data_IF_600450465969
#
_entry.id   IF_600450465969
#
_cell.length_a   1.000
_cell.length_b   1.000
_cell.length_c   1.000
_cell.angle_alpha   90.00
_cell.angle_beta   90.00
_cell.angle_gamma   90.00
#
_symmetry.space_group_name_H-M   'P 1'
#
loop_
_entity.id
_entity.type
_entity.pdbx_description
1 polymer ?
#
# COMPACT_ATOMS: atom_id res chain seq x y z
N UNK A 1 -13.61 -58.57 65.53
CA UNK A 1 -13.60 -57.83 66.83
C UNK A 1 -13.28 -55.89 65.92
N UNK A 2 -13.03 -55.30 66.02
CA UNK A 2 -13.11 -54.22 65.94
C UNK A 2 -12.25 -53.94 64.33
N UNK A 3 -12.58 -52.82 63.50
CA UNK A 3 -12.93 -51.86 63.01
C UNK A 3 -11.78 -50.45 63.76
N UNK A 4 -11.48 -49.93 63.14
CA UNK A 4 -10.82 -48.98 62.98
C UNK A 4 -9.65 -48.16 61.39
N UNK A 5 -10.88 -47.93 59.87
CA UNK A 5 -10.64 -46.46 60.20
C UNK A 5 -9.54 -45.65 60.07
N UNK A 6 -9.18 -45.33 59.07
CA UNK A 6 -7.62 -43.82 59.44
C UNK A 6 -8.36 -43.61 57.58
N UNK A 7 -9.25 -42.45 57.82
CA UNK A 7 -9.40 -41.40 57.06
C UNK A 7 -8.50 -40.34 57.01
N UNK A 8 -7.53 -39.63 56.11
CA UNK A 8 -7.37 -38.00 55.89
C UNK A 8 -6.90 -38.49 54.76
N UNK A 9 -7.41 -37.60 53.55
CA UNK A 9 -7.55 -36.54 53.27
C UNK A 9 -6.47 -36.17 51.79
N UNK A 10 -7.21 -36.77 50.53
CA UNK A 10 -6.64 -35.88 49.15
C UNK A 10 -7.58 -34.69 49.06
N UNK A 11 -6.55 -33.56 49.07
CA UNK A 11 -6.59 -32.26 48.48
C UNK A 11 -6.85 -32.28 46.96
N UNK A 12 -8.22 -32.10 46.28
CA UNK A 12 -8.26 -32.22 45.34
C UNK A 12 -8.58 -30.33 44.82
N UNK A 13 -7.30 -30.50 44.54
CA UNK A 13 -7.24 -28.90 44.03
C UNK A 13 -8.08 -28.68 42.57
N UNK A 14 -9.97 -28.12 42.77
CA UNK A 14 -9.91 -28.49 41.57
C UNK A 14 -9.82 -27.07 41.11
N UNK A 15 -8.54 -26.57 40.43
CA UNK A 15 -8.96 -25.40 39.37
C UNK A 15 -9.75 -25.02 38.68
N UNK A 16 -10.98 -24.39 38.66
CA UNK A 16 -11.56 -24.46 38.03
C UNK A 16 -11.26 -22.75 36.80
N UNK A 17 -10.76 -23.33 35.36
CA UNK A 17 -10.39 -23.06 34.66
C UNK A 17 -11.65 -22.31 34.31
N UNK A 18 -12.26 -21.00 34.47
CA UNK A 18 -13.24 -20.17 33.82
C UNK A 18 -12.90 -19.81 32.39
N UNK A 19 -13.25 -20.92 31.24
CA UNK A 19 -13.27 -20.39 30.52
C UNK A 19 -13.59 -18.92 30.25
N UNK A 20 -12.90 -18.24 29.42
CA UNK A 20 -13.24 -17.13 28.75
C UNK A 20 -13.61 -16.92 27.54
N UNK A 21 -14.48 -17.61 27.47
CA UNK A 21 -15.17 -17.80 25.57
C UNK A 21 -15.47 -16.11 25.22
N UNK A 22 -13.66 -16.03 24.43
CA UNK A 22 -13.31 -14.69 23.86
C UNK A 22 -14.42 -15.02 22.87
N UNK A 23 -15.66 -14.39 22.19
CA UNK A 23 -16.79 -14.66 21.75
C UNK A 23 -15.55 -13.70 20.14
N UNK A 24 -14.91 -14.09 19.42
CA UNK A 24 -14.46 -13.33 18.53
C UNK A 24 -15.53 -13.09 17.58
N UNK A 25 -16.27 -11.89 17.83
CA UNK A 25 -16.65 -11.26 16.50
C UNK A 25 -16.16 -11.16 15.08
N UNK A 26 -16.63 -12.42 15.01
CA UNK A 26 -16.10 -12.73 12.98
C UNK A 26 -16.76 -11.06 12.33
N UNK A 27 -15.62 -10.48 12.31
CA UNK A 27 -15.89 -8.96 11.59
C UNK A 27 -15.87 -9.78 9.53
N UNK A 28 -17.39 -9.76 9.58
CA UNK A 28 -18.06 -10.24 8.42
C UNK A 28 -17.00 -9.41 6.83
N UNK A 29 -16.56 -8.25 7.43
CA UNK A 29 -15.44 -7.63 6.20
C UNK A 29 -14.03 -7.75 7.13
N UNK A 30 -13.21 -8.60 6.88
CA UNK A 30 -12.13 -8.76 7.19
C UNK A 30 -11.10 -8.08 6.21
N UNK A 31 -10.73 -7.51 5.86
CA UNK A 31 -10.47 -5.95 5.02
C UNK A 31 -9.60 -7.43 4.65
N UNK A 32 -9.33 -7.47 2.83
CA UNK A 32 -8.87 -8.36 2.14
C UNK A 32 -7.06 -8.06 2.44
N UNK A 33 -6.76 -6.87 2.45
CA UNK A 33 -5.19 -6.20 2.63
C UNK A 33 -5.80 -5.61 3.71
N UNK A 34 -4.52 -5.70 4.65
CA UNK A 34 -3.73 -5.13 5.97
C UNK A 34 -2.58 -4.07 5.17
N UNK A 35 -2.44 -2.98 5.99
CA UNK A 35 -1.19 -2.57 5.54
C UNK A 35 -0.50 -2.02 7.07
N UNK A 36 0.21 -2.32 7.39
CA UNK A 36 1.33 -2.00 8.84
C UNK A 36 2.66 -1.00 8.39
N UNK A 37 3.08 -0.51 9.31
CA UNK A 37 4.20 0.34 9.18
C UNK A 37 4.96 -0.02 10.37
N UNK A 38 6.24 0.06 10.20
CA UNK A 38 7.40 0.52 11.11
C UNK A 38 6.89 1.70 12.52
N UNK A 39 6.52 1.25 13.28
CA UNK A 39 6.84 2.41 15.01
C UNK A 39 7.09 3.81 14.01
N UNK A 40 8.35 3.92 13.50
CA UNK A 40 8.61 4.99 12.91
C UNK A 40 8.02 5.61 11.85
N UNK A 41 7.22 4.88 10.70
CA UNK A 41 6.50 5.49 10.05
C UNK A 41 5.03 5.47 10.66
N UNK A 42 4.44 4.51 11.21
CA UNK A 42 3.24 4.48 11.95
C UNK A 42 3.47 5.99 12.68
N UNK A 43 3.84 6.40 13.44
CA UNK A 43 4.48 8.09 14.10
C UNK A 43 4.14 8.97 13.27
N UNK A 44 4.30 9.48 11.73
CA UNK A 44 4.69 10.05 10.68
C UNK A 44 3.45 9.60 9.82
N UNK A 45 2.82 9.13 9.64
CA UNK A 45 2.08 8.42 8.44
C UNK A 45 0.58 9.68 8.86
N UNK A 46 0.15 10.32 9.55
CA UNK A 46 -0.73 11.52 9.02
C UNK A 46 -0.19 12.21 8.34
N UNK A 47 0.85 12.64 9.09
CA UNK A 47 1.96 13.90 8.43
C UNK A 47 2.11 13.35 6.91
N UNK A 48 2.90 12.44 6.61
CA UNK A 48 2.63 12.06 5.57
C UNK A 48 1.90 12.18 4.30
N UNK A 49 0.64 11.77 4.70
CA UNK A 49 -0.29 11.51 4.23
C UNK A 49 -1.50 12.83 3.40
N UNK A 50 -1.36 13.59 5.05
CA UNK A 50 -1.22 14.93 4.53
C UNK A 50 -0.52 15.94 3.69
N UNK A 51 0.46 15.65 3.50
CA UNK A 51 1.49 16.05 2.46
C UNK A 51 1.12 15.31 1.44
N UNK A 52 0.96 14.26 0.61
CA UNK A 52 0.96 13.85 -0.35
C UNK A 52 -0.79 14.12 -0.49
N UNK A 53 -1.67 13.93 -0.13
CA UNK A 53 -2.99 14.14 -0.53
C UNK A 53 -2.80 15.72 -0.49
N UNK A 54 -2.43 17.06 -0.17
CA UNK A 54 -2.44 17.84 -0.83
C UNK A 54 -1.72 18.17 -1.98
N UNK A 55 -0.86 17.28 -2.32
CA UNK A 55 -0.24 16.95 -3.78
C UNK A 55 -0.66 16.47 -4.66
N UNK A 56 -1.90 15.63 -3.88
CA UNK A 56 -2.92 15.12 -5.00
C UNK A 56 -3.77 15.64 -5.45
N UNK A 57 -4.73 16.76 -4.36
CA UNK A 57 -5.52 17.86 -4.41
C UNK A 57 -5.18 18.75 -5.48
N UNK A 58 -3.60 19.14 -5.65
CA UNK A 58 -3.31 20.31 -6.63
C UNK A 58 -3.10 19.34 -7.85
N UNK A 59 -2.83 18.03 -7.78
CA UNK A 59 -2.61 17.48 -9.26
C UNK A 59 -3.97 17.26 -9.51
N UNK A 60 -5.46 16.68 -9.30
CA UNK A 60 -6.02 16.68 -9.70
C UNK A 60 -6.90 18.63 -10.20
N UNK A 61 -6.76 18.93 -9.46
CA UNK A 61 -7.25 20.24 -9.88
C UNK A 61 -6.17 21.12 -11.14
N UNK A 62 -4.83 20.83 -10.89
CA UNK A 62 -4.04 21.28 -12.15
C UNK A 62 -3.31 20.26 -13.35
N UNK A 63 -3.56 19.52 -12.98
CA UNK A 63 -2.88 18.23 -13.81
C UNK A 63 -1.32 18.63 -13.46
N UNK A 64 -0.56 18.97 -12.02
CA UNK A 64 0.89 19.35 -11.44
C UNK A 64 1.31 18.74 -10.67
N UNK A 65 2.46 18.36 -10.78
CA UNK A 65 3.05 17.28 -9.50
C UNK A 65 4.19 18.73 -9.22
N UNK A 66 4.67 19.10 -7.87
CA UNK A 66 5.92 19.80 -7.37
C UNK A 66 5.73 20.61 -6.21
N UNK A 67 6.88 20.99 -6.07
CA UNK A 67 6.99 22.19 -4.53
C UNK A 67 6.67 23.60 -5.02
N UNK A 68 6.18 24.19 -4.24
CA UNK A 68 5.05 25.31 -3.83
C UNK A 68 6.16 26.14 -4.84
N UNK A 69 7.61 25.96 -5.18
CA UNK A 69 8.56 26.93 -5.79
C UNK A 69 9.04 26.54 -7.57
N UNK A 70 8.42 25.78 -7.86
CA UNK A 70 9.11 25.34 -9.08
C UNK A 70 7.94 24.49 -10.71
N UNK A 71 6.90 24.64 -10.84
CA UNK A 71 6.29 25.43 -11.85
C UNK A 71 5.57 26.34 -12.52
N UNK A 72 6.43 26.88 -13.53
CA UNK A 72 5.88 27.80 -14.68
C UNK A 72 4.40 28.03 -15.11
N UNK A 73 3.66 28.60 -14.81
CA UNK A 73 2.71 28.38 -15.90
C UNK A 73 2.15 27.45 -17.33
N UNK A 74 3.12 27.56 -17.63
CA UNK A 74 4.05 26.68 -18.94
C UNK A 74 4.16 25.63 -18.80
N UNK A 75 4.19 24.73 -17.36
CA UNK A 75 4.75 23.76 -16.94
C UNK A 75 3.58 22.84 -16.70
N UNK A 76 1.92 23.35 -16.51
CA UNK A 76 0.75 22.72 -16.54
C UNK A 76 0.73 21.82 -17.87
N UNK A 77 0.27 20.40 -17.53
CA UNK A 77 0.28 19.60 -18.49
C UNK A 77 -0.88 20.37 -19.36
N UNK A 78 -0.84 20.23 -20.45
CA UNK A 78 -1.50 20.61 -21.82
C UNK A 78 -3.03 19.82 -21.20
N UNK A 79 -4.09 20.04 -20.92
CA UNK A 79 -5.00 19.48 -20.81
C UNK A 79 -5.70 18.11 -21.97
N UNK A 80 -5.68 18.80 -22.56
CA UNK A 80 -6.39 18.18 -24.47
C UNK A 80 -5.47 17.23 -24.76
N UNK A 81 -3.83 17.26 -24.46
CA UNK A 81 -3.28 16.25 -24.60
C UNK A 81 -3.17 15.14 -23.75
N UNK A 82 -3.55 15.08 -22.33
CA UNK A 82 -3.68 14.30 -21.61
C UNK A 82 -5.22 13.62 -21.01
N UNK A 83 -6.39 13.98 -21.79
CA UNK A 83 -7.33 14.15 -21.48
C UNK A 83 -8.12 13.18 -21.15
N UNK A 84 -7.96 11.81 -21.84
CA UNK A 84 -8.12 10.50 -22.06
C UNK A 84 -6.96 9.46 -20.93
N UNK A 85 -6.02 10.44 -20.22
CA UNK A 85 -5.41 9.23 -19.22
C UNK A 85 -6.21 8.94 -17.94
N UNK A 86 -6.39 7.86 -17.47
CA UNK A 86 -6.58 7.32 -16.33
C UNK A 86 -5.44 7.21 -15.44
N UNK A 87 -5.47 8.48 -14.60
CA UNK A 87 -4.15 8.75 -13.20
C UNK A 87 -4.53 7.58 -12.12
N UNK A 88 -3.52 7.27 -12.16
CA UNK A 88 -3.58 6.17 -10.94
C UNK A 88 -4.47 6.35 -9.65
N UNK A 89 -3.92 7.07 -8.82
CA UNK A 89 -4.51 7.85 -7.67
C UNK A 89 -6.47 8.21 -7.91
N UNK A 90 -6.62 8.73 -9.08
CA UNK A 90 -7.82 9.03 -9.48
C UNK A 90 -8.95 7.41 -9.37
N UNK A 91 -7.82 6.53 -10.24
CA UNK A 91 -8.52 5.58 -10.68
C UNK A 91 -8.71 4.68 -9.53
N UNK A 92 -7.87 4.73 -8.47
CA UNK A 92 -7.87 3.73 -7.15
C UNK A 92 -8.76 4.37 -5.91
N UNK A 93 -8.66 5.57 -6.11
CA UNK A 93 -9.60 6.37 -5.01
C UNK A 93 -9.80 7.68 -5.60
N UNK A 94 -11.01 7.44 -6.25
CA UNK A 94 -12.27 8.25 -6.47
C UNK A 94 -12.48 9.55 -5.92
N UNK A 95 -12.73 9.91 -4.76
CA UNK A 95 -12.82 10.55 -3.64
C UNK A 95 -11.59 10.86 -2.82
N UNK A 96 -11.39 12.37 -2.99
CA UNK A 96 -10.13 12.73 -2.56
C UNK A 96 -10.14 12.76 -1.27
N UNK A 97 -11.26 12.74 -0.20
CA UNK A 97 -11.51 12.57 0.74
C UNK A 97 -10.69 11.30 1.69
N UNK A 98 -11.15 10.20 0.93
CA UNK A 98 -10.90 9.37 1.08
C UNK A 98 -9.60 8.56 0.86
N UNK A 99 -8.57 9.71 0.38
CA UNK A 99 -6.90 9.42 -0.11
C UNK A 99 -5.69 9.25 1.58
N UNK A 100 -5.69 8.53 1.72
CA UNK A 100 -4.39 8.25 2.67
C UNK A 100 -3.35 7.13 1.96
N UNK A 101 -2.38 7.37 2.25
CA UNK A 101 -0.62 6.86 1.62
C UNK A 101 -1.21 5.19 2.03
N UNK A 102 -2.04 4.54 3.35
CA UNK A 102 -1.85 3.52 3.59
C UNK A 102 -2.80 2.92 2.77
N UNK A 103 -4.45 3.93 2.52
CA UNK A 103 -5.13 3.75 1.62
C UNK A 103 -4.95 3.21 -0.15
N UNK A 104 -4.03 3.89 -0.26
CA UNK A 104 -3.09 4.11 -1.91
C UNK A 104 -3.00 2.78 -1.90
N UNK A 105 -1.83 2.28 -1.26
CA UNK A 105 -1.25 1.05 -1.08
C UNK A 105 -1.90 -0.42 -1.10
N UNK A 106 -3.23 -0.22 0.10
CA UNK A 106 -4.17 -1.08 -0.09
C UNK A 106 -4.79 -1.37 -1.60
N UNK A 107 -5.40 -0.04 -2.34
CA UNK A 107 -5.97 -0.20 -3.64
C UNK A 107 -5.47 -0.78 -4.37
N UNK A 108 -4.07 -0.12 -3.99
CA UNK A 108 -3.00 -0.88 -5.07
C UNK A 108 -3.06 -2.43 -4.95
N UNK A 109 -2.76 -3.22 -3.61
CA UNK A 109 -2.68 -4.52 -3.86
C UNK A 109 -3.60 -5.09 -3.78
N UNK A 110 -5.17 -4.40 -3.52
CA UNK A 110 -6.46 -5.41 -3.73
C UNK A 110 -6.68 -5.50 -5.48
N UNK A 111 -6.49 -4.21 -6.10
CA UNK A 111 -6.93 -4.31 -7.72
C UNK A 111 -5.97 -4.95 -8.16
N UNK A 112 -4.61 -6.00 -7.64
CA UNK A 112 -3.49 -6.33 -8.44
C UNK A 112 -3.99 -8.08 -7.93
N UNK A 113 -4.63 -8.23 -6.52
CA UNK A 113 -5.15 -9.41 -6.59
C UNK A 113 -6.33 -9.84 -7.17
N UNK A 114 -7.24 -9.10 -7.39
CA UNK A 114 -8.56 -9.09 -8.27
C UNK A 114 -7.86 -9.59 -9.50
N UNK A 115 -7.16 -8.87 -10.19
CA UNK A 115 -6.41 -9.16 -11.46
C UNK A 115 -6.09 -10.43 -11.41
N UNK A 116 -5.23 -10.80 -10.24
CA UNK A 116 -4.48 -12.06 -10.29
C UNK A 116 -5.41 -13.15 -10.35
N UNK A 117 -6.32 -12.90 -9.41
CA UNK A 117 -7.44 -14.31 -9.13
C UNK A 117 -8.53 -13.85 -8.97
N UNK A 118 -9.08 -13.72 -10.64
CA UNK A 118 -10.62 -13.17 -10.93
C UNK A 118 -11.54 -13.97 -10.27
N UNK A 119 -11.32 -15.31 -9.99
CA UNK A 119 -12.20 -16.13 -9.49
C UNK A 119 -12.75 -16.12 -7.84
N UNK A 120 -12.35 -15.35 -7.28
CA UNK A 120 -12.47 -15.27 -5.73
C UNK A 120 -11.31 -15.59 -5.30
N UNK A 121 -10.61 -14.27 -4.89
CA UNK A 121 -9.57 -14.00 -3.69
C UNK A 121 -10.73 -14.12 -1.95
N UNK A 122 -9.86 -15.15 -1.52
CA UNK A 122 -10.78 -15.54 0.13
C UNK A 122 -9.78 -15.71 1.02
N UNK A 123 -8.35 -15.24 1.20
CA UNK A 123 -7.09 -15.49 1.74
C UNK A 123 -7.10 -13.73 2.76
N UNK A 124 -6.08 -13.70 2.96
CA UNK A 124 -5.53 -11.76 3.44
C UNK A 124 -4.42 -12.00 3.33
N UNK A 125 -4.06 -10.84 2.70
CA UNK A 125 -2.64 -10.10 2.22
C UNK A 125 -2.16 -9.19 3.93
N UNK A 126 -0.89 -8.96 4.56
CA UNK A 126 -0.37 -8.41 5.15
C UNK A 126 0.66 -7.50 4.39
N UNK A 127 0.78 -6.35 4.79
CA UNK A 127 1.85 -5.87 4.10
C UNK A 127 2.25 -5.04 5.07
N UNK A 128 3.88 -5.29 5.77
CA UNK A 128 4.74 -4.74 6.26
C UNK A 128 5.28 -3.78 5.90
N UNK A 129 5.39 -2.71 6.08
CA UNK A 129 6.11 -1.32 5.48
C UNK A 129 7.17 -1.28 6.75
N UNK A 130 8.41 -1.07 6.13
CA UNK A 130 9.66 -1.42 7.45
C UNK A 130 10.20 0.47 6.79
N UNK A 131 10.39 0.44 5.53
CA UNK A 131 11.08 1.93 5.41
C UNK A 131 10.44 2.28 4.21
N UNK A 132 10.25 3.92 4.30
CA UNK A 132 9.93 4.75 3.19
C UNK A 132 10.46 5.87 2.57
N UNK A 133 11.31 6.22 1.51
CA UNK A 133 12.28 7.33 1.34
C UNK A 133 11.63 7.96 -0.26
N UNK A 134 11.94 9.23 -0.02
CA UNK A 134 11.49 9.97 -1.33
C UNK A 134 11.79 10.89 -1.41
N UNK A 135 13.25 11.28 -2.37
CA UNK A 135 14.14 12.03 -2.98
C UNK A 135 13.96 13.55 -2.82
N UNK A 136 12.82 14.03 -2.66
CA UNK A 136 12.39 15.11 -2.78
C UNK A 136 10.93 15.64 -2.04
N UNK A 137 11.01 15.20 -0.95
CA UNK A 137 10.24 14.96 0.17
C UNK A 137 9.56 15.96 1.19
N UNK A 138 8.85 16.77 1.06
CA UNK A 138 9.44 17.72 2.43
C UNK A 138 9.59 17.71 3.72
N UNK A 139 9.26 16.44 3.70
CA UNK A 139 9.16 15.80 5.51
C UNK A 139 10.85 15.29 5.88
N UNK A 140 11.19 16.27 6.32
CA UNK A 140 13.03 15.15 6.61
C UNK A 140 12.84 13.63 7.17
N UNK A 141 11.85 13.20 7.35
CA UNK A 141 12.26 11.66 8.39
C UNK A 141 11.90 10.71 7.07
N UNK A 142 11.25 11.13 5.63
CA UNK A 142 11.38 9.98 4.67
C UNK A 142 11.98 11.07 3.22
N UNK A 143 12.66 11.72 4.00
CA UNK A 143 13.61 12.71 2.27
C UNK A 143 15.04 11.79 2.13
N UNK A 144 15.46 11.74 1.13
CA UNK A 144 16.60 11.37 0.76
C UNK A 144 16.89 11.45 -0.33
N UNK A 145 18.34 11.26 -0.93
CA UNK A 145 18.65 10.99 -2.49
C UNK A 145 18.10 10.27 -3.55
N UNK A 146 17.37 8.99 -2.95
CA UNK A 146 16.94 8.28 -3.62
C UNK A 146 15.49 7.71 -3.39
N UNK A 147 14.81 7.21 -3.85
CA UNK A 147 13.09 6.97 -3.73
C UNK A 147 13.16 5.33 -4.02
N UNK A 148 12.84 4.89 -2.55
CA UNK A 148 12.53 3.34 -1.85
C UNK A 148 11.94 3.43 -1.29
N UNK A 149 11.18 2.19 -1.48
CA UNK A 149 10.42 1.43 0.09
C UNK A 149 10.83 -0.43 -0.25
N UNK A 150 10.71 -0.66 1.50
CA UNK A 150 11.01 -1.93 1.85
C UNK A 150 10.40 -2.29 2.98
N UNK A 151 9.72 -3.54 2.58
CA UNK A 151 9.39 -4.23 4.01
C UNK A 151 8.91 -5.82 3.30
N UNK A 152 7.98 -6.19 4.16
CA UNK A 152 7.46 -7.91 4.02
C UNK A 152 5.50 -8.00 3.25
N UNK A 153 5.77 -9.20 2.08
CA UNK A 153 4.19 -9.46 2.34
C UNK A 153 3.95 -10.58 3.18
N UNK A 154 3.11 -10.89 3.51
CA UNK A 154 2.52 -12.25 4.02
C UNK A 154 1.42 -12.13 3.64
N UNK A 155 0.96 -13.53 2.53
CA UNK A 155 -0.35 -14.16 2.80
C UNK A 155 -0.74 -15.49 3.86
N UNK A 156 -1.80 -15.14 3.68
CA UNK A 156 -2.56 -16.16 4.83
C UNK A 156 -4.07 -16.25 3.66
N UNK A 157 -4.74 -17.46 3.88
CA UNK A 157 -5.39 -18.37 3.17
C UNK A 157 -6.57 -18.43 4.31
N UNK A 158 -7.79 -18.71 3.86
CA UNK A 158 -9.30 -18.27 4.46
C UNK A 158 -9.53 -18.88 5.81
N UNK A 159 -8.30 -19.46 6.38
CA UNK A 159 -8.74 -20.39 7.83
C UNK A 159 -7.71 -19.73 8.70
N UNK A 160 -6.76 -18.59 8.05
CA UNK A 160 -5.85 -17.50 8.84
C UNK A 160 -4.51 -18.02 8.99
N UNK A 161 -4.39 -19.23 8.52
CA UNK A 161 -2.68 -19.76 8.45
C UNK A 161 -2.06 -19.03 7.36
N UNK A 162 -0.84 -18.86 7.78
CA UNK A 162 0.58 -18.09 6.94
C UNK A 162 0.78 -19.29 5.66
N UNK A 163 0.67 -18.99 4.69
CA UNK A 163 0.65 -19.73 3.15
C UNK A 163 2.05 -19.19 2.80
N UNK A 164 2.44 -18.00 2.90
CA UNK A 164 4.21 -17.28 2.27
C UNK A 164 3.97 -16.23 2.95
N UNK A 165 5.53 -15.66 3.33
CA UNK A 165 6.17 -14.54 3.80
C UNK A 165 7.41 -14.31 3.25
N UNK A 166 7.97 -13.10 2.59
CA UNK A 166 8.35 -12.76 1.70
C UNK A 166 8.72 -11.26 2.04
N UNK A 167 10.30 -10.85 2.24
CA UNK A 167 10.72 -9.60 2.38
C UNK A 167 10.52 -8.89 0.44
N UNK A 168 10.48 -7.64 0.33
CA UNK A 168 10.11 -6.53 -0.59
C UNK A 168 11.05 -5.71 -0.19
N UNK A 169 12.10 -5.61 -1.24
CA UNK A 169 12.59 -3.99 -1.65
C UNK A 169 12.33 -3.81 -2.79
N UNK A 170 12.14 -2.37 -3.12
CA UNK A 170 11.92 -1.76 -4.56
C UNK A 170 12.60 -0.05 -4.58
N UNK A 171 12.89 -0.22 -5.77
CA UNK A 171 13.25 1.12 -5.91
C UNK A 171 12.96 2.06 -7.19
N UNK A 172 12.96 3.03 -7.55
CA UNK A 172 11.99 3.62 -8.97
C UNK A 172 13.24 3.01 -10.30
N UNK A 173 11.89 2.11 -10.70
CA UNK A 173 12.63 1.81 -12.31
C UNK A 173 11.97 2.46 -13.48
N UNK A 174 12.21 3.06 -13.91
CA UNK A 174 11.42 4.50 -14.53
C UNK A 174 10.81 3.37 -16.00
N UNK A 175 9.90 3.20 -15.79
CA UNK A 175 9.35 2.78 -17.28
C UNK A 175 8.43 4.13 -17.63
N UNK A 176 8.89 3.92 -18.80
CA UNK A 176 8.21 5.50 -19.71
C UNK A 176 7.22 4.43 -21.08
N UNK A 177 6.36 5.61 -21.07
CA UNK A 177 5.00 5.73 -22.62
C UNK A 177 5.12 7.18 -23.03
N UNK A 178 5.58 6.48 -24.29
CA UNK A 178 4.84 7.86 -25.18
C UNK A 178 3.56 8.15 -24.97
N UNK A 179 2.63 7.13 -24.93
CA UNK A 179 1.24 7.48 -25.12
C UNK A 179 1.01 8.61 -23.58
N UNK A 180 0.04 9.60 -24.57
CA UNK A 180 -0.09 10.61 -23.27
C UNK A 180 -2.04 10.72 -23.15
N UNK A 181 -2.60 9.23 -23.80
CA UNK A 181 -4.12 9.17 -23.71
C UNK A 181 -3.86 7.59 -22.99
N UNK A 182 -3.17 6.77 -21.77
CA UNK A 182 -3.18 6.02 -20.50
C UNK A 182 -4.25 5.64 -20.14
N UNK A 183 -4.82 4.21 -20.95
CA UNK A 183 -6.14 3.59 -19.73
C UNK A 183 -5.49 2.21 -19.70
N UNK A 184 -4.36 1.53 -20.06
CA UNK A 184 -3.75 0.66 -19.66
C UNK A 184 -3.59 0.32 -17.97
N UNK A 185 -3.35 -0.87 -17.79
CA UNK A 185 -3.43 -1.57 -16.18
C UNK A 185 -2.14 -1.03 -14.87
N UNK A 186 -1.44 -0.37 -15.91
CA UNK A 186 -0.38 -0.10 -14.87
C UNK A 186 -0.68 1.54 -14.40
N UNK A 187 0.04 1.87 -13.46
CA UNK A 187 -0.27 2.83 -12.65
C UNK A 187 0.61 4.25 -13.47
N UNK A 188 -0.33 5.01 -13.76
CA UNK A 188 -0.01 6.28 -14.29
C UNK A 188 0.10 7.10 -13.56
N UNK A 189 1.55 7.65 -13.48
CA UNK A 189 1.84 9.09 -12.91
C UNK A 189 2.55 10.16 -14.24
N UNK A 190 2.69 11.23 -13.99
CA UNK A 190 3.64 11.95 -13.84
C UNK A 190 5.12 11.71 -13.76
N UNK A 191 6.70 11.67 -14.51
CA UNK A 191 7.73 11.74 -14.42
C UNK A 191 8.41 12.55 -13.12
N UNK A 192 7.53 13.95 -12.72
CA UNK A 192 7.74 14.33 -11.88
C UNK A 192 7.08 13.89 -10.46
N UNK A 193 5.92 13.22 -10.02
CA UNK A 193 5.66 12.33 -9.13
C UNK A 193 6.88 10.94 -8.73
N UNK A 194 8.21 10.58 -9.60
CA UNK A 194 9.00 10.03 -8.75
C UNK A 194 9.52 10.27 -7.89
N UNK A 195 10.28 11.65 -7.68
CA UNK A 195 10.70 12.58 -6.85
C UNK A 195 10.19 13.08 -5.91
N UNK A 196 8.64 13.44 -6.01
CA UNK A 196 7.98 13.85 -4.81
C UNK A 196 6.63 13.35 -4.51
N UNK A 197 6.58 12.50 -4.62
CA UNK A 197 5.04 11.59 -4.31
C UNK A 197 5.56 10.10 -3.84
N UNK A 198 4.66 9.38 -3.32
CA UNK A 198 4.83 8.30 -2.64
C UNK A 198 3.74 7.22 -3.43
N UNK A 199 3.01 7.49 -4.25
CA UNK A 199 2.41 6.43 -5.32
C UNK A 199 3.13 6.21 -6.18
N UNK A 200 4.38 6.74 -6.87
CA UNK A 200 5.19 5.85 -7.64
C UNK A 200 6.07 4.88 -7.09
N UNK A 201 6.32 4.83 -6.03
CA UNK A 201 7.24 3.49 -4.95
C UNK A 201 6.67 2.77 -4.69
N UNK A 202 5.22 3.16 -4.15
CA UNK A 202 4.06 2.42 -3.32
C UNK A 202 3.74 1.62 -5.28
N UNK A 203 3.30 1.70 -6.10
CA UNK A 203 3.28 1.09 -7.08
C UNK A 203 4.41 -0.04 -7.81
N UNK A 204 5.36 0.31 -7.74
CA UNK A 204 6.31 -0.59 -7.70
C UNK A 204 6.52 -1.46 -6.50
N UNK A 205 6.07 -0.98 -5.25
CA UNK A 205 6.52 -2.01 -4.37
C UNK A 205 5.06 -2.95 -3.84
N UNK A 206 4.19 -2.44 -4.41
CA UNK A 206 3.15 -3.47 -4.61
C UNK A 206 2.82 -4.20 -5.76
N UNK A 207 3.17 -3.90 -6.80
CA UNK A 207 3.84 -5.09 -8.23
C UNK A 207 4.70 -6.02 -7.25
N UNK A 208 5.92 -5.68 -7.09
CA UNK A 208 6.82 -6.84 -6.65
C UNK A 208 6.61 -7.45 -5.49
N UNK A 209 5.63 -6.59 -4.41
CA UNK A 209 4.80 -7.97 -3.20
C UNK A 209 3.59 -8.89 -3.95
N UNK A 210 2.89 -8.14 -5.25
CA UNK A 210 2.11 -9.43 -5.62
C UNK A 210 2.74 -10.41 -6.57
N UNK A 211 3.83 -10.04 -7.15
CA UNK A 211 4.84 -11.12 -7.95
C UNK A 211 5.51 -12.12 -7.21
N UNK A 212 5.67 -12.18 -5.91
CA UNK A 212 6.52 -12.64 -4.66
C UNK A 212 5.36 -13.65 -4.68
N UNK A 213 3.76 -13.40 -4.38
CA UNK A 213 2.61 -14.10 -3.61
C UNK A 213 2.15 -14.75 -4.70
N UNK A 214 1.80 -14.13 -6.14
CA UNK A 214 1.19 -14.78 -7.50
C UNK A 214 2.51 -14.97 -8.34
N UNK A 215 3.64 -15.99 -8.18
CA UNK A 215 4.72 -16.23 -9.09
C UNK A 215 4.30 -15.85 -10.59
N UNK A 216 3.85 -16.19 -11.12
CA UNK A 216 3.49 -16.48 -12.70
C UNK A 216 2.28 -15.03 -13.17
N UNK A 217 2.41 -14.05 -12.07
CA UNK A 217 1.54 -13.10 -12.38
C UNK A 217 2.15 -11.60 -12.51
N UNK A 218 2.08 -10.98 -13.92
CA UNK A 218 2.66 -10.00 -14.28
C UNK A 218 1.96 -8.83 -13.33
N UNK A 219 2.46 -8.08 -12.46
CA UNK A 219 1.67 -7.09 -12.03
C UNK A 219 1.55 -5.48 -12.57
N UNK A 220 0.14 -4.78 -12.25
CA UNK A 220 0.40 -3.79 -12.54
C UNK A 220 1.65 -2.70 -11.82
N UNK A 221 2.36 -2.19 -12.17
CA UNK A 221 3.64 -1.67 -11.98
C UNK A 221 3.60 -0.20 -12.43
N UNK A 222 4.75 0.41 -11.88
CA UNK A 222 4.50 1.94 -12.02
C UNK A 222 4.70 2.13 -13.89
N UNK A 223 4.10 3.33 -14.23
CA UNK A 223 4.38 4.20 -15.97
C UNK A 223 4.32 5.56 -15.49
N UNK A 224 5.75 5.98 -16.48
CA UNK A 224 5.66 7.48 -16.13
C UNK A 224 5.05 7.63 -17.52
N UNK A 225 4.48 8.70 -17.74
CA UNK A 225 3.77 9.86 -18.73
C UNK A 225 5.34 10.88 -18.87
N UNK A 226 5.93 10.82 -20.12
CA UNK A 226 6.45 12.16 -20.56
C UNK A 226 6.11 12.72 -20.54
N UNK A 227 5.80 14.26 -19.23
CA UNK A 227 5.36 15.77 -20.52
C UNK A 227 6.15 15.76 -21.66
N UNK A 228 5.74 16.11 -22.80
CA UNK A 228 6.01 15.97 -24.38
C UNK A 228 7.77 17.11 -23.91
N UNK A 229 8.55 16.25 -24.33
CA UNK A 229 10.21 16.98 -24.01
C UNK A 229 9.65 18.58 -24.60
N UNK A 230 9.75 19.50 -22.90
CA UNK A 230 10.12 20.59 -23.89
C UNK A 230 11.12 21.30 -24.59
N UNK A 231 11.53 20.85 -26.22
CA UNK A 231 12.55 20.90 -26.90
C UNK A 231 13.51 22.11 -26.31
N UNK A 232 14.46 21.38 -26.25
CA UNK A 232 15.74 22.49 -25.81
C UNK A 232 16.88 21.82 -26.13
#
# INVERSE_FOLDING_TARGET
MAKMLTKLAQAAIVTLFTSISFSSFANENADVVEVRFSEFLDERMDRISAIDKKREKVFRKYRRDGSRSAQRPRNALNKSRFFNTEWANERLIPDIEQYSVPSLIAEMMKRGIEEANPNGFDGRVVLEVEQLLVARFPLASISSFNTEMEGKVKLFDSEGNLVTEHEVWTSLIPKFTATRNYQGRDYAYLSTAGATRIGPVAGEFTAEALEKIFPDYDAPSLIFLQPADFGR
#
